data_IF_930118195084
#
_entry.id   IF_930118195084
#
_cell.length_a   1.000
_cell.length_b   1.000
_cell.length_c   1.000
_cell.angle_alpha   90.00
_cell.angle_beta   90.00
_cell.angle_gamma   90.00
#
_symmetry.space_group_name_H-M   'P 1'
#
loop_
_entity.id
_entity.type
_entity.pdbx_description
1 polymer ?
#
# COMPACT_ATOMS: atom_id res chain seq x y z
N UNK A 1 -17.66 -19.42 -7.24
CA UNK A 1 -16.31 -19.21 -6.07
C UNK A 1 -15.84 -17.91 -7.01
N UNK A 2 -15.82 -16.55 -6.49
CA UNK A 2 -14.48 -15.85 -7.12
C UNK A 2 -13.40 -16.23 -6.59
N UNK A 3 -12.45 -16.67 -7.49
CA UNK A 3 -10.97 -16.58 -6.83
C UNK A 3 -10.47 -15.64 -6.73
N UNK A 4 -9.90 -14.95 -5.18
CA UNK A 4 -9.22 -13.77 -5.16
C UNK A 4 -8.08 -13.88 -5.62
N UNK A 5 -7.54 -13.43 -6.58
CA UNK A 5 -6.46 -12.94 -6.97
C UNK A 5 -5.01 -12.20 -6.43
N UNK A 6 -5.56 -11.57 -5.63
CA UNK A 6 -4.50 -10.50 -4.71
C UNK A 6 -4.83 -10.71 -3.44
N UNK A 7 -3.67 -10.81 -2.39
CA UNK A 7 -3.83 -10.66 -0.84
C UNK A 7 -3.35 -9.58 -0.56
N UNK A 8 -3.81 -8.91 0.49
CA UNK A 8 -3.04 -7.85 1.27
C UNK A 8 -2.58 -8.20 2.62
N UNK A 9 -1.62 -7.07 3.40
CA UNK A 9 -1.52 -7.59 4.77
C UNK A 9 -1.04 -5.83 5.34
N UNK A 10 -1.36 -5.67 6.26
CA UNK A 10 -0.67 -4.80 7.12
C UNK A 10 1.15 -4.45 7.00
N UNK A 11 1.54 -3.27 6.93
CA UNK A 11 3.27 -3.47 6.53
C UNK A 11 3.43 -2.26 7.75
N UNK A 12 4.52 -2.54 8.66
CA UNK A 12 4.81 -1.65 9.50
C UNK A 12 6.32 -0.78 8.85
N UNK A 13 5.95 0.92 9.00
CA UNK A 13 7.22 0.95 8.30
C UNK A 13 8.10 1.78 9.84
N UNK A 14 9.57 1.56 9.81
CA UNK A 14 10.34 1.93 10.85
C UNK A 14 10.92 2.92 10.32
N UNK A 15 11.02 4.47 11.03
CA UNK A 15 12.32 4.94 10.13
C UNK A 15 13.24 5.46 11.83
N UNK A 16 14.19 5.13 11.35
CA UNK A 16 15.21 4.59 12.49
C UNK A 16 15.95 5.91 13.62
N UNK A 17 16.04 6.92 13.01
CA UNK A 17 16.82 8.17 12.95
C UNK A 17 15.27 9.43 13.92
N UNK A 18 14.13 9.36 13.42
CA UNK A 18 13.34 9.64 13.85
C UNK A 18 12.36 8.82 15.37
N UNK A 19 12.51 7.78 15.40
CA UNK A 19 11.78 6.56 15.84
C UNK A 19 10.44 6.95 16.11
N UNK A 20 9.98 7.03 14.65
CA UNK A 20 8.84 6.85 13.75
C UNK A 20 8.75 5.79 13.38
N UNK A 21 7.09 5.22 13.97
CA UNK A 21 7.09 4.09 13.31
C UNK A 21 5.12 3.92 12.46
N UNK A 22 4.84 3.91 11.54
CA UNK A 22 4.03 3.85 11.20
C UNK A 22 3.10 2.48 10.16
N UNK A 23 1.81 2.28 10.70
CA UNK A 23 1.64 1.36 10.18
C UNK A 23 0.41 1.16 9.41
N UNK A 24 -0.10 1.08 8.29
CA UNK A 24 -0.53 0.72 6.93
C UNK A 24 -1.04 -0.61 6.27
N UNK A 25 -2.14 -0.82 5.91
CA UNK A 25 -2.25 -1.81 6.18
C UNK A 25 -3.75 -2.34 5.47
N UNK A 26 -4.64 -3.11 5.11
CA UNK A 26 -6.07 -3.48 4.86
C UNK A 26 -6.81 -3.00 6.00
N UNK A 27 -7.66 -2.76 6.23
CA UNK A 27 -8.97 -2.66 7.12
C UNK A 27 -9.95 -4.44 6.68
N UNK A 28 -10.46 -4.88 7.17
CA UNK A 28 -10.66 -5.66 6.67
C UNK A 28 -12.05 -6.60 7.65
N UNK A 29 -12.94 -6.96 7.27
CA UNK A 29 -14.31 -7.47 7.95
C UNK A 29 -14.09 -8.90 7.54
N UNK A 30 -13.51 -9.98 8.40
CA UNK A 30 -13.32 -11.20 8.16
C UNK A 30 -12.08 -11.34 6.87
N UNK A 31 -12.27 -11.79 6.11
CA UNK A 31 -11.26 -11.92 5.57
C UNK A 31 -11.17 -11.46 3.79
N UNK A 32 -12.29 -10.43 3.86
CA UNK A 32 -12.78 -9.36 3.06
C UNK A 32 -12.55 -8.12 3.07
N UNK A 33 -11.36 -7.57 2.53
CA UNK A 33 -11.57 -5.95 2.47
C UNK A 33 -12.25 -4.95 1.89
N UNK A 34 -12.19 -4.26 3.04
CA UNK A 34 -13.50 -3.47 3.04
C UNK A 34 -13.11 -1.84 2.99
N UNK A 35 -11.46 -1.48 3.21
CA UNK A 35 -10.61 -0.35 2.73
C UNK A 35 -9.21 -0.52 3.45
N UNK A 36 -8.65 0.46 3.72
CA UNK A 36 -7.17 0.60 3.91
C UNK A 36 -7.30 1.62 5.02
N UNK A 37 -6.13 1.37 6.50
CA UNK A 37 -5.71 2.26 7.26
C UNK A 37 -4.36 2.86 7.51
N UNK A 38 -4.06 3.73 8.14
CA UNK A 38 -2.80 4.69 8.64
C UNK A 38 -3.04 4.36 9.57
N UNK A 39 -1.95 4.03 10.73
CA UNK A 39 -1.77 4.67 12.05
C UNK A 39 -0.45 5.02 12.31
N UNK A 40 0.20 5.85 12.88
CA UNK A 40 0.90 6.07 13.72
C UNK A 40 1.43 5.90 15.34
N UNK A 41 2.52 5.24 15.43
CA UNK A 41 2.91 4.62 16.61
C UNK A 41 3.88 5.16 17.50
N UNK A 42 4.17 6.23 16.95
CA UNK A 42 5.38 7.35 17.74
C UNK A 42 5.82 7.36 18.53
N UNK A 43 4.42 7.93 19.30
CA UNK A 43 4.52 8.53 20.69
C UNK A 43 3.71 7.43 21.80
N UNK A 44 3.84 6.17 21.55
CA UNK A 44 3.39 4.80 22.00
C UNK A 44 1.79 5.28 22.99
N UNK A 45 1.12 5.95 22.42
CA UNK A 45 -0.03 5.75 22.16
C UNK A 45 -0.73 5.54 20.77
N UNK A 46 -1.62 4.46 20.74
CA UNK A 46 -2.11 3.88 19.79
C UNK A 46 -3.14 4.92 19.50
N UNK A 47 -2.71 6.00 18.76
CA UNK A 47 -3.85 7.11 18.60
C UNK A 47 -4.65 6.21 17.61
N UNK A 48 -6.12 6.14 17.95
CA UNK A 48 -7.32 4.81 17.15
C UNK A 48 -6.83 4.88 15.75
N UNK A 49 -6.83 3.73 15.51
CA UNK A 49 -6.42 3.17 14.35
C UNK A 49 -7.67 4.04 13.66
N UNK A 50 -6.85 5.25 12.74
CA UNK A 50 -8.04 5.50 12.09
C UNK A 50 -8.29 5.51 10.49
N UNK A 51 -9.73 4.77 11.15
CA UNK A 51 -10.85 3.99 9.82
C UNK A 51 -11.14 5.56 8.98
N UNK A 52 -9.91 5.54 8.13
CA UNK A 52 -10.27 6.34 7.33
C UNK A 52 -11.18 6.05 6.36
N UNK A 53 -12.57 5.56 6.90
CA UNK A 53 -13.89 5.51 5.81
C UNK A 53 -13.78 6.94 4.61
N UNK A 54 -12.99 6.93 3.59
CA UNK A 54 -13.06 8.05 2.96
C UNK A 54 -12.57 9.50 3.31
N UNK A 55 -11.70 9.68 2.64
CA UNK A 55 -11.08 11.34 2.12
C UNK A 55 -11.10 12.23 3.50
N UNK A 56 -9.49 12.15 4.02
CA UNK A 56 -8.42 13.59 4.32
C UNK A 56 -7.11 13.37 4.82
N UNK A 57 -6.75 12.44 4.11
CA UNK A 57 -5.54 11.94 3.57
C UNK A 57 -5.25 11.08 2.71
N UNK A 58 -5.03 11.58 1.05
CA UNK A 58 -5.10 10.80 0.42
C UNK A 58 -3.52 10.08 0.36
N UNK A 59 -3.35 8.74 0.91
CA UNK A 59 -2.11 8.31 0.37
C UNK A 59 -2.11 8.29 -1.08
N UNK A 60 -1.08 9.10 -1.51
CA UNK A 60 -1.25 9.49 -2.97
C UNK A 60 -1.25 7.92 -3.71
N UNK A 61 -2.03 7.15 -4.11
CA UNK A 61 -2.49 6.11 -4.89
C UNK A 61 -1.60 4.83 -4.68
N UNK A 62 -0.48 4.79 -3.52
CA UNK A 62 -0.07 3.83 -3.54
C UNK A 62 0.05 2.93 -1.95
N UNK A 63 -0.70 1.77 -2.27
CA UNK A 63 -0.14 0.34 -1.33
C UNK A 63 1.28 0.36 -1.73
N UNK A 64 1.77 -0.03 -0.01
CA UNK A 64 3.44 0.08 0.05
C UNK A 64 3.48 -1.49 -0.76
N UNK A 65 4.46 -1.72 -2.20
CA UNK A 65 4.74 -2.79 -2.62
C UNK A 65 4.67 -3.96 -1.78
N UNK A 66 5.92 -3.45 -0.33
CA UNK A 66 5.36 -4.71 0.35
C UNK A 66 4.55 -5.16 0.60
N UNK A 67 3.05 -4.38 0.67
CA UNK A 67 1.92 -4.82 1.76
C UNK A 67 0.90 -5.71 0.67
N UNK A 68 1.16 -6.10 -0.56
CA UNK A 68 0.45 -7.38 -1.32
C UNK A 68 1.41 -8.26 -2.07
N UNK A 69 0.64 -9.46 -2.41
CA UNK A 69 0.90 -10.41 -3.45
C UNK A 69 -0.33 -10.37 -4.26
N UNK A 70 0.18 -11.23 -5.23
CA UNK A 70 -0.83 -11.78 -6.40
C UNK A 70 -0.48 -13.33 -6.80
N UNK A 71 -1.72 -13.94 -7.37
CA UNK A 71 -1.36 -15.27 -8.18
C UNK A 71 -1.05 -15.00 -9.45
N UNK A 72 0.70 -15.41 -9.68
CA UNK A 72 1.15 -15.65 -10.46
C UNK A 72 0.05 -15.87 -12.07
N UNK A 73 -0.48 -16.43 -12.29
CA UNK A 73 -1.56 -16.34 -13.30
C UNK A 73 -1.93 -15.00 -14.00
N UNK A 74 -2.28 -14.26 -12.69
CA UNK A 74 -2.39 -12.32 -13.28
C UNK A 74 -1.42 -11.88 -14.63
N UNK A 75 -0.12 -12.34 -14.53
CA UNK A 75 0.95 -12.09 -15.26
C UNK A 75 0.94 -12.41 -16.98
N UNK A 76 -0.04 -13.71 -16.93
CA UNK A 76 0.06 -14.41 -18.29
C UNK A 76 -1.58 -14.15 -18.29
N UNK A 77 -2.34 -13.29 -18.05
CA UNK A 77 -4.35 -13.44 -18.14
C UNK A 77 -4.10 -11.85 -19.47
N UNK A 78 -4.65 -12.68 -20.70
CA UNK A 78 -4.85 -12.17 -22.30
C UNK A 78 -5.83 -11.03 -22.21
N UNK A 79 -6.75 -10.90 -21.23
CA UNK A 79 -7.71 -9.95 -21.16
C UNK A 79 -7.19 -8.87 -20.55
N UNK A 80 -6.21 -8.76 -19.78
CA UNK A 80 -5.69 -8.01 -19.26
C UNK A 80 -4.52 -7.29 -19.88
N UNK A 81 -3.79 -7.90 -20.61
CA UNK A 81 -2.78 -7.54 -21.41
C UNK A 81 -3.05 -6.98 -22.60
N UNK A 82 -4.11 -7.61 -23.32
CA UNK A 82 -4.87 -7.28 -24.92
C UNK A 82 -5.54 -5.68 -24.93
N UNK A 83 -5.66 -5.18 -23.68
CA UNK A 83 -6.49 -4.01 -23.50
C UNK A 83 -5.08 -1.98 -23.34
N UNK A 84 -3.67 -3.00 -23.31
CA UNK A 84 -2.89 -1.68 -23.64
C UNK A 84 -2.30 -1.43 -24.84
N UNK A 85 -2.99 -0.41 -24.96
CA UNK A 85 -2.70 0.94 -26.14
C UNK A 85 -0.85 0.42 -25.89
N UNK A 86 -0.18 0.61 -27.41
CA UNK A 86 1.17 0.29 -27.47
C UNK A 86 1.52 1.26 -28.22
N UNK A 87 0.94 2.43 -27.75
CA UNK A 87 1.09 3.73 -28.32
C UNK A 87 2.02 4.67 -27.57
N UNK A 88 2.18 4.75 -26.41
CA UNK A 88 2.79 5.29 -25.73
C UNK A 88 4.00 4.60 -25.10
N UNK A 89 5.34 4.98 -25.93
CA UNK A 89 6.98 3.82 -25.40
C UNK A 89 7.39 4.27 -24.23
N UNK A 90 6.81 4.62 -23.28
CA UNK A 90 7.69 5.76 -22.17
C UNK A 90 6.55 5.54 -20.52
N UNK A 91 5.72 5.38 -20.72
CA UNK A 91 5.00 4.84 -19.23
C UNK A 91 5.24 3.35 -18.87
N UNK A 92 6.00 2.28 -19.67
CA UNK A 92 5.50 1.07 -19.71
C UNK A 92 6.69 0.09 -18.86
N UNK A 93 7.28 0.93 -17.46
CA UNK A 93 8.10 -0.11 -17.05
C UNK A 93 8.04 0.30 -15.14
N UNK A 94 6.80 0.65 -14.96
CA UNK A 94 6.71 0.86 -13.31
C UNK A 94 5.70 -0.39 -13.51
N UNK A 95 6.06 -1.10 -13.43
CA UNK A 95 5.34 -2.78 -12.78
C UNK A 95 4.90 -2.80 -11.62
N UNK A 96 5.01 -2.56 -10.69
CA UNK A 96 4.36 -2.04 -9.16
C UNK A 96 3.29 -1.30 -9.31
N UNK A 97 3.44 -0.05 -9.74
CA UNK A 97 2.42 0.59 -10.23
C UNK A 97 1.18 0.23 -10.30
N UNK A 98 1.01 -0.62 -11.59
CA UNK A 98 0.15 -1.01 -12.16
C UNK A 98 -0.43 -2.34 -11.23
N UNK A 99 0.11 -2.72 -10.43
CA UNK A 99 -0.07 -3.97 -9.71
C UNK A 99 -0.75 -3.08 -8.28
N UNK A 100 -0.54 -2.11 -7.84
CA UNK A 100 -1.03 -1.12 -7.30
C UNK A 100 -2.33 -0.67 -7.71
N UNK A 101 -2.55 -0.45 -8.40
CA UNK A 101 -3.57 0.29 -9.01
C UNK A 101 -4.63 -0.98 -9.55
N UNK A 102 -4.28 -1.92 -9.79
CA UNK A 102 -5.26 -3.18 -9.58
C UNK A 102 -5.31 -3.72 -8.63
N UNK A 103 -4.58 -3.43 -7.27
CA UNK A 103 -5.48 -3.88 -6.00
C UNK A 103 -6.16 -3.13 -5.23
N UNK A 104 -6.26 -1.92 -5.82
CA UNK A 104 -7.48 -0.88 -5.51
C UNK A 104 -8.67 -0.75 -6.36
N UNK A 105 -8.67 -1.04 -7.82
CA UNK A 105 -9.77 -0.66 -8.76
C UNK A 105 -10.58 -2.23 -7.95
N UNK A 106 -10.49 -2.90 -8.04
CA UNK A 106 -11.47 -4.33 -7.48
C UNK A 106 -11.12 -4.82 -5.88
N UNK A 107 -11.52 -4.49 -5.22
CA UNK A 107 -11.54 -4.75 -3.44
C UNK A 107 -12.02 -6.31 -3.48
N UNK A 108 -13.01 -6.58 -4.48
CA UNK A 108 -13.76 -8.24 -4.00
C UNK A 108 -12.39 -9.35 -4.45
N UNK A 109 -11.68 -9.09 -5.17
CA UNK A 109 -10.59 -9.76 -5.91
C UNK A 109 -9.17 -9.56 -4.66
N UNK A 110 -9.14 -9.06 -3.80
CA UNK A 110 -8.09 -8.87 -2.60
C UNK A 110 -8.51 -9.37 -1.55
N UNK A 111 -8.15 -10.40 -0.80
CA UNK A 111 -8.14 -11.03 0.69
C UNK A 111 -7.41 -10.77 1.70
N UNK A 112 -7.60 -10.54 3.11
CA UNK A 112 -6.99 -9.86 4.12
C UNK A 112 -5.68 -10.99 4.27
N UNK A 113 -4.76 -11.26 4.89
CA UNK A 113 -3.74 -11.96 5.24
C UNK A 113 -2.92 -11.45 6.44
N UNK A 114 -3.21 -11.88 7.54
CA UNK A 114 -4.12 -13.43 8.06
C UNK A 114 -5.87 -12.65 8.08
N UNK A 115 -5.93 -13.76 7.81
CA UNK A 115 -7.84 -13.65 7.28
C UNK A 115 -8.69 -12.68 8.46
N UNK A 116 -7.96 -11.65 9.19
CA UNK A 116 -8.56 -10.59 10.29
C UNK A 116 -7.43 -8.92 10.20
N UNK A 117 -6.66 -9.55 9.39
CA UNK A 117 -5.73 -8.30 8.94
C UNK A 117 -5.16 -7.55 10.28
N UNK A 118 -4.69 -8.64 11.33
CA UNK A 118 -4.65 -8.12 12.86
C UNK A 118 -3.41 -8.09 12.76
N UNK A 119 -2.47 -9.05 12.37
CA UNK A 119 -1.18 -9.06 12.48
C UNK A 119 -0.28 -8.39 11.52
N UNK A 120 0.77 -7.48 12.07
CA UNK A 120 2.62 -7.10 10.94
C UNK A 120 2.96 -8.00 10.85
N UNK A 121 2.85 -8.43 9.54
CA UNK A 121 3.89 -9.75 9.14
C UNK A 121 5.38 -8.95 8.34
N UNK A 122 5.25 -7.87 8.01
CA UNK A 122 6.18 -7.33 7.35
C UNK A 122 6.93 -6.04 7.77
N UNK A 123 8.11 -5.92 8.10
CA UNK A 123 8.43 -4.21 8.61
C UNK A 123 9.62 -4.05 7.68
N UNK A 124 9.40 -3.05 7.18
CA UNK A 124 10.08 -2.09 6.65
C UNK A 124 11.33 -1.03 7.60
N UNK A 125 12.40 -1.46 7.60
CA UNK A 125 13.10 -0.55 8.59
C UNK A 125 14.03 0.46 7.18
N UNK A 126 13.75 2.08 7.36
CA UNK A 126 14.58 2.99 6.82
C UNK A 126 15.47 3.37 7.52
N UNK A 127 16.67 3.45 7.01
CA UNK A 127 17.72 3.47 7.50
C UNK A 127 18.39 4.99 6.74
N UNK A 128 17.87 5.71 5.71
CA UNK A 128 18.11 6.61 5.21
C UNK A 128 17.92 8.08 6.57
N UNK A 129 19.19 8.68 6.70
CA UNK A 129 19.66 9.63 7.42
C UNK A 129 18.44 11.00 6.54
N UNK A 130 17.89 11.71 7.23
CA UNK A 130 16.44 12.95 6.18
C UNK A 130 18.12 13.55 5.70
N UNK A 131 17.34 13.62 4.05
CA UNK A 131 18.44 14.88 3.77
C UNK A 131 19.11 16.23 4.65
N UNK A 132 19.45 16.44 4.68
CA UNK A 132 19.66 17.87 5.26
C UNK A 132 18.33 19.05 4.44
N UNK A 133 17.43 19.24 4.71
CA UNK A 133 16.36 19.97 3.85
C UNK A 133 17.18 21.48 3.55
N UNK A 134 17.27 21.63 2.51
CA UNK A 134 18.23 22.80 1.52
C UNK A 134 17.14 23.96 2.30
N UNK A 135 17.87 25.04 2.82
CA UNK A 135 16.72 26.04 3.40
C UNK A 135 16.53 26.74 2.49
N UNK A 136 15.13 27.11 2.06
CA UNK A 136 14.52 27.85 1.29
C UNK A 136 14.69 28.83 1.39
N UNK A 137 16.07 29.45 0.12
CA UNK A 137 16.23 30.96 0.51
C UNK A 137 14.62 32.24 0.11
N UNK A 138 14.39 32.62 1.51
CA UNK A 138 13.13 33.47 1.47
C UNK A 138 14.30 35.07 0.48
N UNK A 139 13.89 35.14 -0.83
CA UNK A 139 14.60 35.98 -1.45
C UNK A 139 13.06 36.95 -1.32
N UNK A 140 14.14 38.42 -0.73
CA UNK A 140 13.44 39.68 -0.22
C UNK A 140 13.64 40.41 -1.62
#
# INVERSE_FOLDING_TARGET
MSQCAFGAWPVATMWRDEREVVVRGPACSSSAVTGWFSQDLSDGTAAAASTTSTARARPSGEVDVHGFAFNSSVLWDPERWGRYPTSEPDKSQDSTKFVQQVVLEDLSKVKGIPSDCSEVMVWHVDTAAPSPSSPQNKRR
#
